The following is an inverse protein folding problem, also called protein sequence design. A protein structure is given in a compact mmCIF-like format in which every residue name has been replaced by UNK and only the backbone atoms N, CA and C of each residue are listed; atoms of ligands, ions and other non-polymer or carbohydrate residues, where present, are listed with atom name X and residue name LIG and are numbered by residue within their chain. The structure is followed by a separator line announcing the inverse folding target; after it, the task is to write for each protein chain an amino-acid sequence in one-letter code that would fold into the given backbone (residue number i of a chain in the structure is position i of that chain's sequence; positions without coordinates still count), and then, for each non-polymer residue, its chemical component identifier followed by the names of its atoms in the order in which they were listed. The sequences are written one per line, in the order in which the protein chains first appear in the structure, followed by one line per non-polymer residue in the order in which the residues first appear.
data_IF_310776373076
#
_entry.id   IF_310776373076
#
_cell.length_a   1.000
_cell.length_b   1.000
_cell.length_c   1.000
_cell.angle_alpha   90.00
_cell.angle_beta   90.00
_cell.angle_gamma   90.00
#
_symmetry.space_group_name_H-M   'P 1'
#
loop_
_entity.id
_entity.type
_entity.pdbx_description
1 polymer ?
#
# COMPACT_ATOMS: atom_id res chain seq x y z
N UNK A 1 -1.15 19.92 -4.00
CA UNK A 1 -1.80 18.39 -4.71
C UNK A 1 -1.04 18.07 -4.22
N UNK A 2 -1.29 16.54 -3.80
CA UNK A 2 -0.82 15.50 -3.47
C UNK A 2 -1.18 14.66 -4.49
N UNK A 3 -0.07 13.55 -4.66
CA UNK A 3 -0.26 12.33 -5.67
C UNK A 3 -0.91 11.47 -4.67
N UNK A 4 -2.11 10.69 -4.77
CA UNK A 4 -2.50 9.76 -4.38
C UNK A 4 -2.21 8.05 -5.11
N UNK A 5 -1.45 7.22 -3.94
CA UNK A 5 -0.60 6.68 -4.39
C UNK A 5 -1.33 5.14 -3.54
N UNK A 6 -1.67 4.24 -4.57
CA UNK A 6 -1.67 2.61 -3.68
C UNK A 6 -0.30 2.16 -4.37
N UNK A 7 -0.04 1.37 -3.01
CA UNK A 7 1.26 -0.05 -3.19
C UNK A 7 0.61 -1.65 -2.84
N UNK A 8 0.89 -2.44 -4.15
CA UNK A 8 0.51 -3.92 -4.22
C UNK A 8 2.07 -4.21 -3.56
N UNK A 9 2.06 -5.41 -2.74
CA UNK A 9 2.94 -6.20 -2.44
C UNK A 9 3.33 -5.04 -0.94
N UNK A 10 2.10 -4.88 -0.31
CA UNK A 10 2.68 -4.49 0.65
C UNK A 10 3.36 -4.52 2.53
N UNK A 11 3.15 -6.11 2.23
CA UNK A 11 3.80 -6.87 3.09
C UNK A 11 5.17 -6.94 3.14
N UNK A 12 5.64 -6.96 1.84
CA UNK A 12 6.90 -7.41 1.02
C UNK A 12 7.92 -5.83 1.58
N UNK A 13 9.45 -6.58 1.43
CA UNK A 13 10.34 -5.58 1.98
C UNK A 13 10.31 -4.29 1.32
N UNK A 14 10.26 -4.24 -0.02
CA UNK A 14 10.05 -3.10 -0.93
C UNK A 14 8.69 -2.23 -0.79
N UNK A 15 7.33 -3.12 -0.40
CA UNK A 15 6.18 -2.59 -0.01
C UNK A 15 6.64 -1.48 1.12
N UNK A 16 7.00 -1.76 2.39
CA UNK A 16 7.16 -1.55 3.37
C UNK A 16 8.34 -0.30 3.15
N UNK A 17 9.11 -0.13 2.35
CA UNK A 17 9.71 0.74 1.90
C UNK A 17 8.99 2.05 1.23
N UNK A 18 8.14 1.47 0.61
CA UNK A 18 7.45 2.50 -0.19
C UNK A 18 6.26 3.15 0.72
N UNK A 19 5.81 2.74 1.47
CA UNK A 19 5.00 2.98 2.62
C UNK A 19 5.50 4.25 2.87
N UNK A 20 7.02 3.76 3.25
CA UNK A 20 8.11 4.78 4.55
C UNK A 20 8.17 5.81 3.41
N UNK A 21 8.43 5.57 2.03
CA UNK A 21 8.54 6.78 1.25
C UNK A 21 7.77 7.84 0.80
N UNK A 22 6.36 6.96 0.54
CA UNK A 22 5.36 8.27 0.52
C UNK A 22 4.72 8.86 1.69
N UNK A 23 4.96 8.25 2.73
CA UNK A 23 4.57 9.32 3.97
C UNK A 23 5.69 10.09 4.15
N UNK A 24 6.81 10.14 3.88
CA UNK A 24 7.96 10.90 4.19
C UNK A 24 7.65 12.03 2.93
N UNK A 25 7.24 11.76 1.56
CA UNK A 25 7.22 13.13 0.83
C UNK A 25 5.74 13.92 0.86
N UNK A 26 5.95 15.31 0.92
CA UNK A 26 4.58 16.19 1.22
C UNK A 26 3.69 16.25 -0.33
N UNK A 27 4.50 15.85 -1.09
CA UNK A 27 3.92 15.17 -2.72
C UNK A 27 3.32 14.09 -3.11
N UNK A 28 2.91 13.62 -2.12
CA UNK A 28 2.17 11.74 -2.08
C UNK A 28 1.49 11.79 -0.97
N UNK A 29 0.43 10.86 -0.90
CA UNK A 29 -0.39 10.52 -0.06
C UNK A 29 -0.40 9.10 -0.39
N UNK A 30 -0.33 8.44 0.98
CA UNK A 30 -0.55 6.73 0.79
C UNK A 30 -2.14 6.53 1.09
N UNK A 31 -2.49 6.00 -0.25
CA UNK A 31 -4.26 5.53 0.13
C UNK A 31 -4.80 4.30 0.16
N UNK A 32 -3.91 3.46 -0.30
CA UNK A 32 -3.89 1.65 -0.18
C UNK A 32 -2.91 1.05 -0.40
N UNK A 33 -3.29 0.24 0.62
CA UNK A 33 -1.83 -0.81 0.64
C UNK A 33 -2.54 -2.51 0.51
N UNK A 34 -2.13 -3.12 -1.00
CA UNK A 34 -2.71 -3.92 -1.00
C UNK A 34 -1.60 -5.55 -0.55
N UNK A 35 -2.32 -6.65 -0.83
CA UNK A 35 -1.75 -7.59 -0.48
C UNK A 35 -2.36 -8.69 -0.92
N UNK A 36 -1.68 -10.13 -0.94
CA UNK A 36 -3.10 -11.28 -1.36
C UNK A 36 -3.64 -11.48 -0.37
N UNK A 37 -5.19 -11.99 -0.87
CA UNK A 37 -6.36 -12.00 -0.83
C UNK A 37 -6.15 -13.01 0.35
N UNK A 38 -5.29 -14.32 0.56
CA UNK A 38 -4.50 -15.34 1.79
C UNK A 38 -3.76 -14.60 2.72
N UNK A 39 -3.36 -13.21 2.66
CA UNK A 39 -2.44 -12.88 3.56
C UNK A 39 -2.61 -12.96 5.01
N UNK A 40 -2.24 -13.18 5.60
CA UNK A 40 -2.49 -13.07 7.26
C UNK A 40 -2.69 -11.74 7.91
N UNK A 41 -2.13 -10.77 7.33
CA UNK A 41 -1.86 -9.33 7.10
C UNK A 41 -2.76 -8.37 6.34
N UNK A 42 -4.40 -8.75 6.20
CA UNK A 42 -5.12 -8.24 5.96
C UNK A 42 -5.93 -8.07 7.05
N UNK A 43 -6.16 -6.19 6.90
CA UNK A 43 -6.96 -5.29 8.09
C UNK A 43 -5.91 -5.12 9.16
N UNK A 44 -4.54 -5.55 9.31
CA UNK A 44 -3.39 -4.52 9.53
C UNK A 44 -2.86 -3.28 9.28
N UNK A 45 -2.93 -2.19 9.80
CA UNK A 45 -2.90 -1.38 9.43
C UNK A 45 -1.39 -0.78 8.77
N UNK A 46 -1.19 -0.21 7.29
CA UNK A 46 0.18 -0.19 6.61
C UNK A 46 1.16 0.30 7.61
N UNK A 47 1.36 1.50 8.03
CA UNK A 47 1.89 2.69 9.10
C UNK A 47 2.64 1.27 9.90
N UNK A 48 2.03 0.97 10.88
CA UNK A 48 2.25 -0.34 11.70
C UNK A 48 3.42 -1.17 11.07
N UNK A 49 2.46 -1.69 10.01
CA UNK A 49 3.60 -2.42 8.75
C UNK A 49 5.10 -1.98 8.28
N UNK A 50 4.23 -1.18 8.24
CA UNK A 50 6.06 -0.38 7.80
C UNK A 50 7.08 -0.14 8.99
N UNK A 51 6.68 0.33 10.15
CA UNK A 51 6.97 0.39 11.01
C UNK A 51 7.21 2.09 11.39
N UNK A 52 6.08 2.90 10.79
CA UNK A 52 6.10 4.59 10.72
C UNK A 52 4.91 4.87 11.52
N UNK A 53 4.11 3.67 12.59
CA UNK A 53 3.37 4.68 13.42
C UNK A 53 1.82 4.22 12.68
N UNK A 54 0.97 4.40 13.66
CA UNK A 54 -0.58 4.28 13.20
C UNK A 54 -1.10 5.09 11.68
N UNK A 55 -1.40 4.77 10.38
CA UNK A 55 -1.87 5.41 9.54
C UNK A 55 -3.71 5.62 9.39
N UNK A 56 -4.68 4.68 10.19
CA UNK A 56 -5.66 4.53 9.26
C UNK A 56 -6.16 4.07 8.39
N UNK A 57 -5.48 2.92 7.76
CA UNK A 57 -5.05 2.36 6.68
C UNK A 57 -5.12 0.65 6.68
N UNK A 58 -5.93 0.13 6.29
CA UNK A 58 -6.38 -1.17 6.32
C UNK A 58 -5.40 -1.61 5.40
N UNK A 59 -4.70 -2.91 5.13
CA UNK A 59 -4.35 -3.34 4.33
C UNK A 59 -5.54 -4.27 4.08
N UNK A 60 -5.71 -4.23 2.30
CA UNK A 60 -6.77 -5.05 1.87
C UNK A 60 -6.01 -5.89 0.52
N UNK A 61 -7.24 -6.86 0.55
CA UNK A 61 -7.01 -7.83 -0.08
C UNK A 61 -7.27 -7.81 -1.60
N UNK A 62 -7.57 -7.05 -2.19
CA UNK A 62 -7.93 -6.56 -3.83
C UNK A 62 -7.42 -5.36 -3.59
N UNK A 63 -7.23 -5.11 -5.20
CA UNK A 63 -7.25 -3.87 -5.67
C UNK A 63 -8.72 -2.92 -5.85
N UNK A 64 -9.53 -4.01 -6.40
CA UNK A 64 -11.39 -3.20 -6.19
C UNK A 64 -11.73 -2.83 -5.02
N UNK A 65 -10.87 -3.32 -3.51
CA UNK A 65 -11.59 -2.85 -2.70
C UNK A 65 -11.20 -1.16 -2.49
N UNK A 66 -10.17 -0.51 -3.02
CA UNK A 66 -10.10 0.69 -3.06
C UNK A 66 -9.50 1.28 -4.42
N UNK A 67 -10.16 1.46 -5.50
CA UNK A 67 -9.99 1.51 -6.72
C UNK A 67 -10.74 3.33 -6.67
N UNK A 68 -11.51 3.64 -5.60
CA UNK A 68 -12.18 4.56 -5.27
C UNK A 68 -10.62 5.79 -4.98
N UNK A 69 -10.70 6.93 -6.01
CA UNK A 69 -10.02 7.76 -5.63
C UNK A 69 -8.26 7.78 -5.45
N UNK A 70 -7.90 7.01 -6.61
CA UNK A 70 -6.43 7.19 -6.79
C UNK A 70 -5.81 7.93 -7.84
N UNK A 71 -4.78 7.98 -7.70
CA UNK A 71 -4.04 8.48 -9.05
C UNK A 71 -2.95 7.53 -9.76
N UNK A 72 -1.94 6.92 -8.95
CA UNK A 72 -1.25 6.13 -9.52
C UNK A 72 -1.51 5.01 -8.56
N UNK A 73 -1.05 3.64 -9.07
CA UNK A 73 -0.86 2.33 -8.45
C UNK A 73 0.98 2.40 -8.35
N UNK A 74 1.62 1.54 -7.29
CA UNK A 74 2.83 1.07 -7.55
C UNK A 74 3.22 -0.32 -7.19
N UNK A 75 3.27 -1.19 -8.59
CA UNK A 75 3.49 -2.47 -8.26
C UNK A 75 4.81 -3.41 -7.62
N UNK A 76 5.05 -4.00 -6.51
CA UNK A 76 6.09 -4.30 -6.46
C UNK A 76 6.11 -5.85 -5.60
N UNK A 77 5.56 -6.36 -6.55
CA UNK A 77 4.66 -7.68 -5.72
C UNK A 77 5.26 -9.06 -7.15
N UNK A 78 5.30 -9.78 -7.25
CA UNK A 78 5.62 -10.63 -7.88
C UNK A 78 5.40 -10.60 -9.53
N UNK A 79 5.73 -11.49 -10.80
CA UNK A 79 5.82 -10.90 -11.85
C UNK A 79 4.37 -11.81 -12.25
N UNK A 80 3.96 -12.55 -11.08
CA UNK A 80 2.47 -13.94 -11.52
C UNK A 80 2.00 -13.05 -11.15
N UNK A 81 1.80 -11.73 -10.01
CA UNK A 81 0.81 -10.71 -9.72
C UNK A 81 0.67 -9.69 -10.01
N UNK A 82 1.52 -8.99 -10.92
CA UNK A 82 1.52 -8.41 -12.03
C UNK A 82 0.47 -8.66 -13.39
N UNK A 83 0.34 -9.61 -14.03
CA UNK A 83 0.09 -10.09 -14.97
C UNK A 83 -1.70 -10.69 -14.90
#
# INVERSE_FOLDING_TARGET
MTVKIAVTGAAGRMGKTLIEAVNLSPHAELRAAIERPTSSLIGVDAGELAGIGHLGLPVVGSLDEVLCDLDVVIDFSAPAATL
#
